data_IF_785465794084
#
_entry.id   IF_785465794084
#
_cell.length_a   1.000
_cell.length_b   1.000
_cell.length_c   1.000
_cell.angle_alpha   90.00
_cell.angle_beta   90.00
_cell.angle_gamma   90.00
#
_symmetry.space_group_name_H-M   'P 1'
#
loop_
_entity.id
_entity.type
_entity.pdbx_description
1 polymer ?
#
# COMPACT_ATOMS: atom_id res chain seq x y z
N UNK A 1 -13.31 6.20 -28.55
CA UNK A 1 -14.17 5.15 -27.06
C UNK A 1 -15.70 5.37 -27.24
N UNK A 2 -16.50 3.98 -27.37
CA UNK A 2 -17.80 4.42 -27.83
C UNK A 2 -18.86 5.25 -26.33
N UNK A 3 -18.89 6.24 -26.62
CA UNK A 3 -19.81 7.01 -25.76
C UNK A 3 -20.27 6.07 -24.72
N UNK A 4 -21.06 4.79 -25.17
CA UNK A 4 -21.91 3.96 -24.58
C UNK A 4 -20.96 3.47 -22.99
N UNK A 5 -19.44 3.23 -23.68
CA UNK A 5 -18.73 3.15 -22.27
C UNK A 5 -18.34 3.93 -21.17
N UNK A 6 -17.90 5.32 -21.63
CA UNK A 6 -17.97 6.28 -21.00
C UNK A 6 -18.96 6.71 -19.66
N UNK A 7 -20.24 6.42 -20.40
CA UNK A 7 -21.31 6.71 -19.56
C UNK A 7 -21.71 5.77 -18.27
N UNK A 8 -21.07 4.34 -18.72
CA UNK A 8 -21.43 3.27 -17.82
C UNK A 8 -19.91 3.42 -16.91
N UNK A 9 -19.01 4.34 -16.77
CA UNK A 9 -18.12 3.86 -16.03
C UNK A 9 -17.99 4.84 -14.77
N UNK A 10 -17.92 3.81 -13.72
CA UNK A 10 -17.49 4.68 -12.48
C UNK A 10 -16.15 4.36 -12.18
N UNK A 11 -16.06 5.78 -11.58
CA UNK A 11 -13.99 5.52 -11.46
C UNK A 11 -14.33 6.23 -9.84
N UNK A 12 -13.14 5.38 -9.47
CA UNK A 12 -13.13 5.19 -7.47
C UNK A 12 -11.82 5.59 -7.19
N UNK A 13 -11.17 6.76 -6.65
CA UNK A 13 -9.46 7.05 -6.71
C UNK A 13 -9.71 7.16 -5.07
N UNK A 14 -9.10 5.99 -4.37
CA UNK A 14 -8.42 6.00 -3.11
C UNK A 14 -7.17 6.66 -2.15
N UNK A 15 -7.08 8.04 -2.00
CA UNK A 15 -6.03 8.57 -1.78
C UNK A 15 -6.56 9.06 -0.71
N UNK A 16 -5.33 9.49 0.61
CA UNK A 16 -5.56 9.89 2.08
C UNK A 16 -5.30 11.48 1.78
N UNK A 17 -4.37 11.70 0.98
CA UNK A 17 -3.81 13.22 1.12
C UNK A 17 -4.56 14.27 0.55
N UNK A 18 -5.83 14.86 1.32
CA UNK A 18 -6.71 15.92 1.16
C UNK A 18 -5.89 16.96 -0.21
N UNK A 19 -5.45 17.22 -0.21
CA UNK A 19 -4.00 17.82 -1.57
C UNK A 19 -4.08 17.74 -2.31
N UNK A 20 -3.67 15.99 -2.27
CA UNK A 20 -3.46 15.50 -3.68
C UNK A 20 -4.45 15.05 -4.33
N UNK A 21 -6.03 14.69 -3.39
CA UNK A 21 -7.24 14.53 -4.10
C UNK A 21 -7.88 15.84 -4.66
N UNK A 22 -7.43 17.01 -4.04
CA UNK A 22 -7.67 18.30 -5.02
C UNK A 22 -7.06 18.80 -6.12
N UNK A 23 -5.79 18.58 -5.99
CA UNK A 23 -4.98 18.07 -7.32
C UNK A 23 -5.06 17.49 -8.37
N UNK A 24 -5.91 16.26 -8.26
CA UNK A 24 -6.30 15.14 -9.13
C UNK A 24 -7.44 15.95 -9.81
N UNK A 25 -8.45 16.23 -8.51
CA UNK A 25 -10.13 16.35 -9.29
C UNK A 25 -10.09 17.92 -9.85
N UNK A 26 -8.98 19.00 -9.82
CA UNK A 26 -8.41 19.70 -10.70
C UNK A 26 -8.31 18.94 -11.82
N UNK A 27 -6.90 18.02 -12.02
CA UNK A 27 -6.81 17.94 -13.67
C UNK A 27 -7.68 16.84 -14.01
N UNK A 28 -8.80 16.23 -13.35
CA UNK A 28 -9.69 15.23 -13.73
C UNK A 28 -10.71 16.13 -14.35
N UNK A 29 -11.12 17.33 -14.36
CA UNK A 29 -12.40 18.18 -14.25
C UNK A 29 -12.07 18.71 -15.57
N UNK A 30 -10.96 18.41 -16.12
CA UNK A 30 -10.43 18.96 -17.72
C UNK A 30 -10.79 18.04 -18.44
N UNK A 31 -11.23 17.09 -18.23
CA UNK A 31 -11.66 15.85 -18.60
C UNK A 31 -12.83 16.39 -19.41
N UNK A 32 -13.28 16.44 -20.68
CA UNK A 32 -14.65 16.58 -21.82
C UNK A 32 -15.72 16.76 -20.93
N UNK A 33 -16.56 17.80 -21.44
CA UNK A 33 -17.83 17.87 -21.15
C UNK A 33 -18.74 17.52 -19.73
N UNK A 34 -17.77 17.67 -18.67
CA UNK A 34 -18.22 17.79 -17.48
C UNK A 34 -18.35 16.19 -16.80
N UNK A 35 -17.76 15.60 -17.78
CA UNK A 35 -17.78 13.66 -17.06
C UNK A 35 -17.47 13.66 -15.86
N UNK A 36 -16.08 14.02 -15.48
CA UNK A 36 -15.43 14.39 -14.66
C UNK A 36 -16.33 14.78 -13.60
N UNK A 37 -17.27 15.21 -13.02
CA UNK A 37 -17.98 15.64 -12.10
C UNK A 37 -19.27 14.79 -11.47
N UNK A 38 -19.53 13.94 -12.61
CA UNK A 38 -20.55 12.89 -12.85
C UNK A 38 -20.23 11.50 -12.08
N UNK A 39 -18.76 10.93 -12.46
CA UNK A 39 -17.92 9.65 -12.69
C UNK A 39 -16.83 9.18 -11.84
N UNK A 40 -16.28 10.49 -11.41
CA UNK A 40 -15.22 10.13 -10.23
C UNK A 40 -15.59 10.55 -8.99
N UNK A 41 -15.47 9.87 -8.26
CA UNK A 41 -14.99 9.78 -6.86
C UNK A 41 -13.83 9.55 -5.88
N UNK A 42 -13.77 10.41 -4.83
CA UNK A 42 -12.73 9.77 -4.07
C UNK A 42 -12.68 9.44 -2.41
N UNK A 43 -11.96 8.45 -1.88
CA UNK A 43 -12.50 7.87 -0.69
C UNK A 43 -10.60 7.64 -0.19
N UNK A 44 -10.79 8.15 1.19
CA UNK A 44 -9.67 8.61 2.00
C UNK A 44 -8.89 6.79 2.19
N UNK A 45 -10.16 5.54 2.18
CA UNK A 45 -9.31 4.68 2.43
C UNK A 45 -10.15 3.59 1.96
N UNK A 46 -9.90 2.22 1.72
CA UNK A 46 -10.20 0.87 0.82
C UNK A 46 -11.75 0.34 1.41
N UNK A 47 -11.56 0.47 2.83
CA UNK A 47 -12.82 0.47 3.65
C UNK A 47 -14.35 1.27 3.16
N UNK A 48 -13.85 2.64 2.61
CA UNK A 48 -15.20 3.65 2.16
C UNK A 48 -15.61 3.34 0.83
N UNK A 49 -15.46 1.77 0.08
CA UNK A 49 -15.36 1.53 -0.94
C UNK A 49 -16.41 -0.12 -0.63
N UNK A 50 -17.74 0.31 -1.44
CA UNK A 50 -18.23 -0.74 -0.91
C UNK A 50 -18.13 -2.36 -1.08
N UNK A 51 -18.33 -3.00 0.22
CA UNK A 51 -17.67 -4.56 -0.84
C UNK A 51 -18.54 -5.19 -1.62
N UNK A 52 -18.10 -6.23 -2.88
CA UNK A 52 -18.90 -6.42 -4.02
C UNK A 52 -19.48 -5.29 -4.88
N UNK A 53 -18.89 -3.76 -4.61
CA UNK A 53 -19.49 -3.25 -5.37
C UNK A 53 -18.84 -2.92 -7.14
N UNK A 54 -17.44 -3.68 -7.24
CA UNK A 54 -16.84 -3.52 -8.63
C UNK A 54 -17.12 -4.68 -9.12
N UNK A 55 -17.91 -4.85 -10.38
CA UNK A 55 -17.73 -5.36 -11.64
C UNK A 55 -16.73 -4.38 -12.59
N UNK A 56 -15.75 -4.67 -12.94
CA UNK A 56 -14.70 -3.78 -13.17
C UNK A 56 -13.03 -4.26 -13.27
N UNK A 57 -12.26 -3.41 -13.38
CA UNK A 57 -11.33 -2.96 -13.20
C UNK A 57 -10.75 -2.88 -11.69
N UNK A 58 -9.45 -3.24 -11.43
CA UNK A 58 -8.71 -2.27 -9.97
C UNK A 58 -7.33 -1.90 -10.69
N UNK A 59 -6.63 -0.50 -10.96
CA UNK A 59 -5.98 -0.29 -10.98
C UNK A 59 -5.10 0.13 -9.55
N UNK A 60 -3.61 -0.64 -9.61
CA UNK A 60 -2.48 -0.59 -8.45
C UNK A 60 -1.51 -0.26 -9.21
N UNK A 61 -0.41 0.80 -9.57
CA UNK A 61 0.61 0.76 -9.57
C UNK A 61 1.38 1.32 -8.26
N UNK A 62 2.16 0.75 -8.09
CA UNK A 62 3.53 0.95 -7.04
C UNK A 62 2.85 1.02 -5.67
N UNK A 63 1.79 0.56 -5.45
CA UNK A 63 0.85 0.93 -3.59
C UNK A 63 1.82 -0.43 -3.26
N UNK A 64 2.13 -1.24 -3.21
CA UNK A 64 2.53 -2.78 -2.46
C UNK A 64 3.82 -2.67 -2.11
N UNK A 65 4.77 -1.81 -3.19
CA UNK A 65 6.08 -1.78 -2.86
C UNK A 65 6.19 -0.42 -1.79
N UNK A 66 5.35 0.69 -2.15
CA UNK A 66 5.04 1.42 -1.06
C UNK A 66 4.44 1.13 0.54
N UNK A 67 4.48 0.35 0.28
CA UNK A 67 3.76 -0.57 2.03
C UNK A 67 4.96 -0.61 3.12
N UNK A 68 4.77 -0.03 4.39
CA UNK A 68 6.37 -0.47 5.53
C UNK A 68 6.20 -2.24 5.29
N UNK A 69 7.32 -2.17 5.16
CA UNK A 69 7.39 -3.86 5.31
C UNK A 69 8.82 -4.08 6.67
N UNK A 70 8.17 -5.50 6.96
CA UNK A 70 8.89 -5.66 7.77
C UNK A 70 10.14 -6.64 7.79
N UNK A 71 11.53 -6.20 7.95
CA UNK A 71 12.71 -6.97 7.56
C UNK A 71 13.30 -8.19 8.70
N UNK A 72 13.80 -9.15 8.34
CA UNK A 72 14.27 -10.00 9.07
C UNK A 72 15.89 -10.42 9.25
N UNK A 73 16.59 -11.03 9.94
CA UNK A 73 18.09 -11.20 9.39
C UNK A 73 18.02 -12.54 9.96
N UNK A 74 18.76 -13.81 9.39
CA UNK A 74 19.13 -14.80 10.29
C UNK A 74 20.75 -14.15 10.93
N UNK A 75 20.59 -14.33 12.40
CA UNK A 75 21.95 -13.91 13.06
C UNK A 75 21.99 -14.68 14.44
N UNK A 76 23.28 -15.27 14.52
CA UNK A 76 23.27 -16.17 16.15
C UNK A 76 22.17 -17.67 15.66
N UNK A 77 22.16 -18.20 14.70
CA UNK A 77 21.47 -19.05 14.23
C UNK A 77 19.95 -19.19 14.57
N UNK A 78 19.43 -17.21 14.82
CA UNK A 78 18.19 -17.17 15.07
C UNK A 78 17.76 -16.13 14.30
N UNK A 79 16.15 -15.88 14.22
CA UNK A 79 15.72 -15.27 13.43
C UNK A 79 15.81 -13.48 14.46
N UNK A 80 16.11 -12.48 13.56
CA UNK A 80 16.04 -11.12 13.95
C UNK A 80 15.52 -10.02 13.31
N UNK A 81 14.16 -9.55 13.78
CA UNK A 81 13.80 -8.12 12.91
C UNK A 81 15.24 -6.84 13.01
N UNK A 82 14.89 -6.42 11.93
CA UNK A 82 16.08 -5.04 11.55
C UNK A 82 15.18 -4.15 12.21
N UNK A 83 15.38 -3.36 13.13
CA UNK A 83 14.48 -2.15 13.77
C UNK A 83 15.10 -1.32 13.71
N UNK A 84 14.65 0.06 14.01
CA UNK A 84 15.50 0.80 13.95
C UNK A 84 15.41 1.53 15.17
N UNK A 85 16.50 2.35 15.82
CA UNK A 85 17.13 2.59 16.73
C UNK A 85 17.71 4.19 16.52
N UNK A 86 17.83 4.84 17.66
CA UNK A 86 18.43 6.51 17.97
C UNK A 86 19.15 6.34 18.83
N UNK A 87 20.69 6.54 18.25
CA UNK A 87 21.77 6.77 19.53
C UNK A 87 22.99 7.70 18.79
N UNK A 88 23.27 8.63 19.44
CA UNK A 88 24.39 9.87 19.40
C UNK A 88 23.81 10.48 17.93
N UNK A 89 22.67 10.54 18.75
CA UNK A 89 22.44 12.15 17.58
C UNK A 89 21.58 11.54 16.17
N UNK A 90 21.72 10.23 16.10
CA UNK A 90 21.26 9.27 14.64
C UNK A 90 20.45 8.24 14.35
N UNK A 91 19.57 7.80 13.58
CA UNK A 91 18.93 6.51 13.44
C UNK A 91 20.28 5.45 13.05
N UNK A 92 19.81 4.30 13.79
CA UNK A 92 20.54 3.19 13.08
C UNK A 92 20.05 1.38 13.41
N UNK A 93 20.34 0.92 12.50
CA UNK A 93 19.68 -0.31 12.24
C UNK A 93 20.14 -1.02 13.74
N UNK A 94 19.46 -2.25 14.32
CA UNK A 94 19.40 -2.91 15.24
C UNK A 94 18.34 -4.00 15.19
N UNK A 95 19.18 -4.96 15.67
CA UNK A 95 18.70 -6.18 15.70
C UNK A 95 17.82 -6.74 16.75
N UNK A 96 16.59 -7.27 16.68
CA UNK A 96 15.47 -7.42 17.77
C UNK A 96 14.89 -9.33 17.83
N UNK A 97 15.47 -10.00 18.60
CA UNK A 97 14.94 -11.34 18.83
C UNK A 97 13.67 -11.23 18.98
N UNK A 98 12.92 -10.34 19.64
CA UNK A 98 11.45 -10.77 19.66
C UNK A 98 10.36 -10.42 18.71
N UNK A 99 10.08 -11.01 17.90
CA UNK A 99 9.44 -10.75 16.55
C UNK A 99 7.85 -11.02 17.30
N UNK A 100 7.02 -10.19 16.48
CA UNK A 100 6.09 -10.07 16.87
C UNK A 100 4.94 -11.40 16.18
N UNK A 101 4.14 -12.27 17.63
CA UNK A 101 3.40 -13.04 16.76
C UNK A 101 2.90 -12.87 15.50
N UNK A 102 2.57 -12.22 14.99
CA UNK A 102 2.09 -12.08 13.39
C UNK A 102 2.65 -12.41 12.66
N UNK A 103 4.29 -12.15 12.54
CA UNK A 103 5.34 -11.75 11.93
C UNK A 103 5.95 -13.09 12.06
N UNK A 104 5.64 -13.78 13.28
CA UNK A 104 6.15 -15.24 13.21
C UNK A 104 5.35 -16.42 12.78
N UNK A 105 3.99 -15.92 12.58
CA UNK A 105 2.88 -16.58 11.95
C UNK A 105 3.05 -16.89 10.61
N UNK A 106 3.66 -15.47 9.64
CA UNK A 106 3.49 -14.90 8.84
C UNK A 106 4.99 -15.84 7.83
N UNK A 107 6.12 -15.86 8.53
CA UNK A 107 7.51 -16.44 8.25
C UNK A 107 7.37 -17.90 8.29
N UNK A 108 6.31 -18.36 9.08
CA UNK A 108 5.49 -20.06 9.21
C UNK A 108 4.66 -20.88 8.04
N UNK A 109 3.76 -19.63 8.18
CA UNK A 109 2.58 -19.79 6.99
C UNK A 109 3.55 -19.88 5.54
N UNK A 110 4.80 -18.71 5.38
CA UNK A 110 4.53 -18.85 3.64
C UNK A 110 6.50 -19.92 3.76
N UNK A 111 6.82 -20.22 4.89
CA UNK A 111 8.08 -21.18 4.91
C UNK A 111 9.71 -20.70 4.89
N UNK A 112 9.20 -19.57 5.30
CA UNK A 112 10.53 -18.44 4.69
C UNK A 112 11.76 -19.13 5.99
N UNK A 113 12.61 -19.84 5.11
CA UNK A 113 14.30 -19.97 5.71
C UNK A 113 15.19 -19.29 5.05
N UNK A 114 15.84 -18.74 6.08
CA UNK A 114 17.14 -18.24 6.01
C UNK A 114 18.33 -18.54 6.19
N UNK A 115 19.25 -18.46 5.47
CA UNK A 115 21.21 -18.77 6.01
C UNK A 115 21.34 -17.83 6.78
N UNK A 116 22.56 -18.18 8.06
CA UNK A 116 23.00 -17.10 8.96
C UNK A 116 23.46 -16.51 7.72
N UNK A 117 24.01 -14.69 8.27
CA UNK A 117 23.85 -13.77 7.64
C UNK A 117 22.69 -13.10 6.70
N UNK A 118 22.02 -13.79 6.37
CA UNK A 118 20.92 -13.42 5.03
C UNK A 118 19.85 -12.33 5.52
N UNK A 119 19.21 -11.74 4.88
CA UNK A 119 17.98 -10.70 5.05
C UNK A 119 17.19 -10.92 3.97
N UNK A 120 15.85 -10.73 4.53
CA UNK A 120 14.68 -10.98 3.86
C UNK A 120 13.64 -9.69 4.31
#
# INVERSE_FOLDING_TARGET
IASDFSHRLSYQIIERSSHLQSRQAARLSALGQGWGEEHLSWKSAIEEVDSNSITGVVFSNELVDALPVHRVRMADQRLHEICVSYKSGRFVECLDHRLSPELIKYLETHKVALSEGQTS
#
